data_IF_884201866747
#
_entry.id   IF_884201866747
#
_cell.length_a   1.000
_cell.length_b   1.000
_cell.length_c   1.000
_cell.angle_alpha   90.00
_cell.angle_beta   90.00
_cell.angle_gamma   90.00
#
_symmetry.space_group_name_H-M   'P 1'
#
loop_
_entity.id
_entity.type
_entity.pdbx_description
1 polymer ?
#
# COMPACT_ATOMS: atom_id res chain seq x y z
N UNK A 1 -8.37 -3.53 26.75
CA UNK A 1 -9.54 -5.06 25.22
C UNK A 1 -9.30 -5.01 23.84
N UNK A 2 -8.89 -3.67 23.67
CA UNK A 2 -7.87 -3.54 22.26
C UNK A 2 -6.50 -4.57 21.82
N UNK A 3 -5.56 -3.99 22.84
CA UNK A 3 -4.41 -4.47 22.80
C UNK A 3 -4.42 -6.25 22.90
N UNK A 4 -5.38 -6.73 23.68
CA UNK A 4 -5.34 -7.82 23.62
C UNK A 4 -5.75 -8.66 21.80
N UNK A 5 -6.91 -7.86 21.69
CA UNK A 5 -7.31 -8.49 20.40
C UNK A 5 -6.14 -8.34 19.08
N UNK A 6 -5.41 -7.16 19.24
CA UNK A 6 -4.34 -7.18 18.39
C UNK A 6 -3.35 -8.29 18.43
N UNK A 7 -2.82 -8.41 20.06
CA UNK A 7 -2.32 -9.60 20.08
C UNK A 7 -2.29 -11.20 19.70
N UNK A 8 -4.00 -11.65 19.49
CA UNK A 8 -4.18 -12.87 19.63
C UNK A 8 -4.53 -12.38 17.72
N UNK A 9 -4.92 -11.43 16.81
CA UNK A 9 -4.82 -11.35 15.26
C UNK A 9 -3.06 -11.34 14.92
N UNK A 10 -2.61 -10.88 15.11
CA UNK A 10 -1.12 -11.01 15.24
C UNK A 10 -0.54 -12.84 15.37
N UNK A 11 -1.05 -13.35 16.51
CA UNK A 11 -0.63 -14.65 16.80
C UNK A 11 -1.11 -15.08 15.75
N UNK A 12 -2.55 -15.38 15.31
CA UNK A 12 -3.17 -16.10 14.34
C UNK A 12 -2.67 -15.85 13.00
N UNK A 13 -1.98 -14.72 12.53
CA UNK A 13 -1.43 -14.45 11.00
C UNK A 13 0.13 -14.44 10.69
N UNK A 14 0.74 -14.54 12.14
CA UNK A 14 2.22 -14.33 11.65
C UNK A 14 2.76 -15.21 10.94
N UNK A 15 2.42 -16.54 10.98
CA UNK A 15 2.87 -18.00 10.62
C UNK A 15 2.73 -17.83 9.30
N UNK A 16 1.83 -17.66 8.47
CA UNK A 16 1.28 -17.29 7.04
C UNK A 16 2.35 -16.56 6.50
N UNK A 17 2.74 -15.34 7.02
CA UNK A 17 3.32 -14.01 6.27
C UNK A 17 5.24 -14.85 6.72
N UNK A 18 4.90 -15.02 7.93
CA UNK A 18 6.84 -15.69 8.09
C UNK A 18 7.26 -16.29 6.67
N UNK A 19 6.48 -17.56 6.55
CA UNK A 19 7.09 -18.28 5.37
C UNK A 19 7.05 -17.72 4.13
N UNK A 20 6.03 -17.15 3.75
CA UNK A 20 6.61 -15.94 2.27
C UNK A 20 7.28 -15.39 2.61
N UNK A 21 7.62 -14.50 3.52
CA UNK A 21 8.97 -13.39 3.70
C UNK A 21 10.42 -14.27 3.84
N UNK A 22 10.48 -15.75 4.22
CA UNK A 22 11.42 -16.53 4.35
C UNK A 22 11.55 -16.59 2.86
N UNK A 23 10.54 -17.35 2.11
CA UNK A 23 10.99 -17.44 0.47
C UNK A 23 10.82 -16.37 -0.24
N UNK A 24 10.64 -15.19 0.12
CA UNK A 24 11.12 -13.97 -0.88
C UNK A 24 12.23 -13.94 -0.61
N UNK A 25 12.95 -13.77 0.53
CA UNK A 25 14.79 -13.11 0.69
C UNK A 25 15.36 -14.42 0.70
N UNK A 26 15.21 -16.04 0.28
CA UNK A 26 15.58 -16.70 -0.22
C UNK A 26 15.92 -16.55 -1.72
N UNK A 27 14.90 -16.83 -2.34
CA UNK A 27 14.88 -16.00 -3.90
C UNK A 27 15.23 -14.96 -4.51
N UNK A 28 15.67 -13.73 -3.70
CA UNK A 28 16.08 -12.93 -3.90
C UNK A 28 17.53 -12.72 -3.36
N UNK A 29 17.92 -13.53 -2.39
CA UNK A 29 19.80 -13.70 -2.57
C UNK A 29 19.82 -14.75 -3.67
N UNK A 30 19.27 -15.78 -3.97
CA UNK A 30 19.54 -16.83 -5.40
C UNK A 30 19.58 -15.74 -6.96
N UNK A 31 18.64 -15.13 -6.53
CA UNK A 31 18.56 -14.00 -8.15
C UNK A 31 19.93 -13.05 -8.04
N UNK A 32 20.05 -12.58 -6.84
CA UNK A 32 21.39 -11.46 -6.69
C UNK A 32 22.69 -12.18 -7.40
N UNK A 33 23.13 -13.86 -7.06
CA UNK A 33 23.92 -14.13 -7.28
C UNK A 33 24.51 -14.92 -8.78
N UNK A 34 22.85 -15.23 -9.28
CA UNK A 34 22.42 -15.44 -10.82
C UNK A 34 22.45 -14.20 -11.77
N UNK A 35 22.27 -13.11 -11.24
CA UNK A 35 23.06 -12.12 -11.90
C UNK A 35 24.28 -11.62 -11.80
N UNK A 36 24.99 -11.84 -10.30
CA UNK A 36 26.22 -11.54 -10.49
C UNK A 36 26.89 -12.58 -11.41
N UNK A 37 26.84 -13.47 -11.71
CA UNK A 37 27.12 -15.29 -12.55
C UNK A 37 27.10 -14.36 -13.99
N UNK A 38 25.99 -14.06 -14.34
CA UNK A 38 25.78 -13.83 -15.88
C UNK A 38 26.84 -12.65 -16.42
N UNK A 39 27.62 -11.74 -15.37
CA UNK A 39 28.26 -10.31 -15.93
C UNK A 39 29.30 -11.18 -15.81
N UNK A 40 30.18 -12.22 -15.44
CA UNK A 40 31.51 -13.19 -14.95
C UNK A 40 31.37 -14.24 -16.29
N UNK A 41 29.89 -14.50 -16.74
CA UNK A 41 30.12 -15.85 -17.69
C UNK A 41 29.19 -15.55 -19.18
N UNK A 42 29.74 -14.77 -19.34
CA UNK A 42 29.09 -13.57 -20.70
C UNK A 42 28.63 -14.67 -21.95
N UNK A 43 27.66 -15.05 -22.37
CA UNK A 43 26.89 -15.98 -23.26
C UNK A 43 26.85 -17.03 -23.43
N UNK A 44 26.22 -18.05 -22.33
CA UNK A 44 25.33 -18.84 -22.13
C UNK A 44 24.29 -18.98 -22.31
N UNK A 45 23.06 -19.05 -22.98
CA UNK A 45 21.98 -19.20 -23.59
C UNK A 45 21.27 -19.33 -21.99
N UNK A 46 21.89 -21.13 -21.81
CA UNK A 46 20.90 -21.36 -20.82
C UNK A 46 21.09 -20.89 -19.23
N UNK A 47 21.94 -20.01 -18.99
CA UNK A 47 22.43 -19.22 -17.98
C UNK A 47 21.10 -18.10 -18.04
N UNK A 48 20.88 -17.23 -19.35
CA UNK A 48 20.06 -16.41 -19.12
C UNK A 48 18.35 -16.44 -19.71
N UNK A 49 18.22 -18.19 -19.67
CA UNK A 49 16.42 -18.59 -19.54
C UNK A 49 16.72 -18.74 -18.57
N UNK A 50 17.51 -19.25 -17.10
CA UNK A 50 17.65 -19.72 -15.71
C UNK A 50 17.23 -18.52 -15.67
N UNK A 51 17.97 -17.05 -15.08
CA UNK A 51 18.02 -15.83 -15.17
C UNK A 51 16.15 -15.29 -15.40
N UNK A 52 15.43 -15.91 -16.28
CA UNK A 52 14.51 -15.07 -16.57
C UNK A 52 13.21 -16.20 -16.47
N UNK A 53 13.55 -16.98 -15.89
CA UNK A 53 12.53 -18.14 -14.91
C UNK A 53 13.02 -17.68 -13.65
N UNK A 54 13.68 -17.58 -12.93
CA UNK A 54 14.05 -17.49 -11.33
C UNK A 54 12.80 -15.67 -11.59
N UNK A 55 13.47 -14.63 -12.23
CA UNK A 55 12.99 -13.19 -12.27
C UNK A 55 11.02 -13.55 -12.56
N UNK A 56 10.35 -14.59 -13.68
CA UNK A 56 9.73 -14.74 -13.28
C UNK A 56 8.88 -15.28 -11.69
N UNK A 57 9.19 -16.35 -11.48
CA UNK A 57 9.30 -16.82 -10.08
C UNK A 57 8.92 -16.12 -8.69
N UNK A 58 10.07 -14.99 -8.75
CA UNK A 58 10.31 -13.80 -8.09
C UNK A 58 9.04 -12.73 -8.17
N UNK A 59 8.85 -11.95 -9.01
CA UNK A 59 7.41 -11.42 -9.39
C UNK A 59 6.53 -12.02 -9.27
N UNK A 60 6.52 -13.77 -9.73
CA UNK A 60 4.41 -14.48 -8.89
C UNK A 60 4.83 -14.19 -7.52
N UNK A 61 5.76 -14.17 -6.67
CA UNK A 61 5.86 -14.71 -5.11
C UNK A 61 5.37 -13.08 -4.40
N UNK A 62 6.13 -12.31 -5.11
CA UNK A 62 5.73 -10.85 -5.12
C UNK A 62 4.17 -10.40 -4.93
N UNK A 63 3.33 -10.99 -6.25
CA UNK A 63 2.19 -10.94 -6.58
C UNK A 63 1.43 -11.66 -6.11
N UNK A 64 1.84 -12.79 -5.06
CA UNK A 64 1.28 -13.51 -4.30
C UNK A 64 1.10 -13.54 -2.93
N UNK A 65 2.47 -12.39 -2.39
CA UNK A 65 2.14 -11.96 -1.12
C UNK A 65 1.41 -10.53 -1.13
N UNK A 66 0.89 -9.53 -1.89
CA UNK A 66 0.27 -9.02 -2.28
C UNK A 66 -1.37 -9.49 -1.88
N UNK A 67 -1.48 -10.60 -3.17
CA UNK A 67 -3.09 -11.34 -3.10
C UNK A 67 -3.35 -11.64 -1.74
N UNK A 68 -2.35 -12.47 -0.96
CA UNK A 68 -2.78 -13.08 0.13
C UNK A 68 -2.82 -11.74 1.24
N UNK A 69 -2.39 -10.83 1.57
CA UNK A 69 -2.75 -9.52 2.12
C UNK A 69 -4.02 -9.13 1.57
N UNK A 70 -4.15 -9.16 0.89
CA UNK A 70 -5.59 -9.07 0.50
C UNK A 70 -6.93 -9.51 0.85
N UNK A 71 -6.59 -11.11 0.94
CA UNK A 71 -7.76 -12.10 0.72
C UNK A 71 -7.75 -12.27 2.45
N UNK A 72 -7.00 -11.84 3.08
CA UNK A 72 -6.28 -12.11 4.18
C UNK A 72 -7.05 -11.04 5.09
N UNK A 73 -6.76 -10.00 4.51
CA UNK A 73 -7.69 -8.79 5.13
C UNK A 73 -9.26 -8.62 5.11
N UNK A 74 -9.78 -9.96 3.91
CA UNK A 74 -11.14 -9.61 3.52
C UNK A 74 -11.59 -10.74 4.17
N UNK A 75 -10.66 -11.87 4.70
CA UNK A 75 -11.23 -13.23 5.55
C UNK A 75 -11.25 -13.14 6.73
N UNK A 76 -10.24 -12.46 7.53
CA UNK A 76 -10.22 -11.77 8.37
C UNK A 76 -11.79 -11.30 8.73
N UNK A 77 -12.02 -10.09 8.09
CA UNK A 77 -13.31 -9.67 8.39
C UNK A 77 -14.01 -9.97 8.45
N UNK A 78 -14.15 -11.14 7.24
CA UNK A 78 -15.39 -11.47 6.88
C UNK A 78 -15.97 -12.87 8.13
N UNK A 79 -14.94 -13.59 8.06
CA UNK A 79 -15.07 -15.07 8.99
C UNK A 79 -15.48 -14.34 10.51
N UNK A 80 -14.84 -13.46 11.11
CA UNK A 80 -14.40 -13.02 12.29
C UNK A 80 -15.54 -12.44 12.79
N UNK A 81 -16.36 -11.34 11.87
CA UNK A 81 -17.42 -10.74 12.17
C UNK A 81 -18.72 -10.56 11.82
N UNK A 82 -18.86 -11.52 10.35
CA UNK A 82 -19.69 -12.22 9.31
C UNK A 82 -20.60 -13.65 9.44
N UNK A 83 -19.57 -13.97 9.75
CA UNK A 83 -19.34 -15.55 9.89
C UNK A 83 -19.95 -16.25 11.17
N UNK A 84 -19.62 -17.69 11.16
CA UNK A 84 -20.62 -18.13 12.75
C UNK A 84 -19.57 -17.90 13.75
N UNK A 85 -18.32 -17.46 13.70
CA UNK A 85 -17.51 -16.82 14.91
C UNK A 85 -18.04 -15.75 15.29
N UNK A 86 -18.58 -14.68 14.52
CA UNK A 86 -19.22 -12.96 14.76
C UNK A 86 -20.27 -13.17 15.68
N UNK A 87 -20.93 -13.93 16.31
CA UNK A 87 -21.82 -14.21 17.36
C UNK A 87 -21.45 -14.11 18.42
N UNK A 88 -20.11 -15.19 18.97
CA UNK A 88 -18.71 -14.95 19.65
C UNK A 88 -18.23 -13.83 20.06
N UNK A 89 -18.15 -13.05 18.59
CA UNK A 89 -17.22 -11.54 18.87
C UNK A 89 -18.68 -10.57 19.12
N UNK A 90 -19.52 -10.85 19.00
CA UNK A 90 -20.83 -9.88 19.61
C UNK A 90 -21.18 -9.79 20.90
N UNK A 91 -20.88 -11.13 21.37
CA UNK A 91 -21.34 -10.95 22.94
C UNK A 91 -19.87 -10.54 23.85
N UNK A 92 -18.81 -10.77 23.46
CA UNK A 92 -17.58 -9.81 24.54
C UNK A 92 -18.56 -8.69 24.48
N UNK A 93 -17.72 -7.72 25.78
CA UNK A 93 -17.68 -6.66 26.26
C UNK A 93 -17.02 -5.87 25.65
N UNK A 94 -16.88 -5.30 24.22
CA UNK A 94 -16.31 -4.73 23.45
C UNK A 94 -16.96 -3.86 22.31
N UNK A 95 -17.11 -2.43 22.13
CA UNK A 95 -17.57 -1.69 21.54
C UNK A 95 -17.11 -2.18 19.80
N UNK A 96 -17.99 -2.02 19.06
CA UNK A 96 -17.92 -2.51 17.76
C UNK A 96 -16.76 -1.51 16.93
N UNK A 97 -16.54 -0.18 17.53
CA UNK A 97 -15.52 0.62 17.01
C UNK A 97 -14.38 -0.29 17.08
N UNK A 98 -14.01 -0.93 18.25
CA UNK A 98 -12.75 -1.25 18.71
C UNK A 98 -12.44 -2.97 17.76
N UNK A 99 -13.93 -3.47 17.31
CA UNK A 99 -13.73 -4.67 16.71
C UNK A 99 -13.04 -3.65 15.04
N UNK A 100 -13.73 -3.31 14.84
CA UNK A 100 -13.21 -2.53 13.17
C UNK A 100 -12.04 -2.09 13.11
N UNK A 101 -11.56 -1.44 14.49
CA UNK A 101 -10.09 -0.56 14.52
C UNK A 101 -9.04 -1.61 14.67
N UNK A 102 -9.49 -2.64 15.66
CA UNK A 102 -8.51 -3.78 15.57
C UNK A 102 -8.17 -4.73 14.61
N UNK A 103 -9.06 -5.27 13.46
CA UNK A 103 -8.74 -5.44 12.24
C UNK A 103 -8.55 -4.35 10.98
N UNK A 104 -8.57 -3.00 11.44
CA UNK A 104 -8.00 -2.45 10.52
C UNK A 104 -6.50 -2.23 10.65
N UNK A 105 -5.84 -1.94 11.97
CA UNK A 105 -4.53 -1.99 12.88
C UNK A 105 -3.89 -3.16 11.85
N UNK A 106 -4.16 -4.24 12.39
CA UNK A 106 -3.81 -5.58 11.95
C UNK A 106 -3.44 -5.69 10.54
N UNK A 107 -4.41 -5.23 9.82
CA UNK A 107 -4.05 -5.55 8.25
C UNK A 107 -3.41 -4.41 7.88
N UNK A 108 -3.45 -3.26 8.27
CA UNK A 108 -2.46 -2.25 7.80
C UNK A 108 -0.83 -2.34 8.29
N UNK A 109 -0.41 -2.77 9.55
CA UNK A 109 0.70 -3.41 9.53
C UNK A 109 1.34 -4.49 8.92
N UNK A 110 0.16 -5.30 8.35
CA UNK A 110 0.74 -6.32 7.68
C UNK A 110 1.04 -6.01 6.79
N UNK A 111 0.18 -5.55 5.60
CA UNK A 111 0.63 -4.62 4.65
C UNK A 111 2.00 -3.62 4.43
N UNK A 112 1.83 -3.00 5.65
CA UNK A 112 3.38 -2.63 5.70
C UNK A 112 4.52 -3.03 5.88
N UNK A 113 4.31 -4.02 6.50
CA UNK A 113 5.25 -4.67 6.49
C UNK A 113 5.54 -6.39 5.52
N UNK A 114 5.07 -6.34 4.86
CA UNK A 114 5.29 -6.78 3.28
C UNK A 114 6.11 -5.70 2.43
N UNK A 115 5.37 -4.76 2.40
CA UNK A 115 5.96 -3.64 1.66
C UNK A 115 7.26 -3.19 2.23
N UNK A 116 7.51 -3.29 2.85
CA UNK A 116 9.13 -3.19 3.73
C UNK A 116 10.24 -4.64 3.16
N UNK A 117 9.80 -5.73 3.72
CA UNK A 117 10.32 -6.89 3.48
C UNK A 117 10.19 -6.60 1.80
N UNK A 118 9.62 -6.13 1.01
CA UNK A 118 10.07 -6.44 -0.01
C UNK A 118 10.61 -5.52 -0.78
N UNK A 119 10.97 -4.15 -0.16
CA UNK A 119 11.85 -2.89 -0.59
C UNK A 119 13.17 -3.68 -0.09
N UNK A 120 13.42 -4.11 1.02
CA UNK A 120 14.82 -4.63 1.09
C UNK A 120 15.09 -5.63 0.61
N UNK A 121 14.28 -7.15 0.50
CA UNK A 121 14.58 -8.03 -0.91
C UNK A 121 15.10 -7.49 -1.79
N UNK A 122 14.53 -6.47 -2.57
CA UNK A 122 14.66 -5.68 -3.89
C UNK A 122 16.02 -5.21 -3.84
N UNK A 123 16.34 -4.21 -2.55
CA UNK A 123 17.76 -3.98 -2.10
C UNK A 123 19.06 -4.80 -1.97
N UNK A 124 18.26 -6.01 -1.32
CA UNK A 124 19.49 -7.31 -1.43
C UNK A 124 19.53 -7.94 -2.88
N UNK A 125 19.03 -7.92 -3.61
CA UNK A 125 18.93 -8.64 -4.76
C UNK A 125 19.55 -7.69 -5.73
N UNK A 126 19.39 -6.61 -5.74
CA UNK A 126 20.49 -5.55 -6.50
C UNK A 126 21.74 -5.41 -6.21
N UNK A 127 21.69 -5.41 -4.75
CA UNK A 127 22.96 -5.59 -3.77
C UNK A 127 24.17 -6.11 -4.52
N UNK A 128 23.62 -7.32 -4.34
CA UNK A 128 24.15 -8.94 -4.25
C UNK A 128 25.02 -8.71 -5.91
N UNK A 129 23.47 -8.59 -7.02
CA UNK A 129 23.98 -8.54 -8.39
C UNK A 129 24.97 -7.58 -9.19
N UNK A 130 25.00 -6.50 -8.39
CA UNK A 130 25.47 -5.19 -9.33
C UNK A 130 26.85 -5.22 -8.53
N UNK A 131 26.55 -5.81 -7.33
CA UNK A 131 28.17 -5.14 -6.80
C UNK A 131 29.39 -6.14 -7.35
N UNK A 132 30.12 -5.75 -8.90
CA UNK A 132 31.24 -6.04 -9.12
C UNK A 132 31.83 -4.44 -8.61
N UNK A 133 33.20 -4.96 -8.24
CA UNK A 133 34.47 -4.26 -7.68
C UNK A 133 34.47 -2.99 -8.29
N UNK A 134 34.13 -2.96 -10.32
CA UNK A 134 34.49 -1.98 -11.04
C UNK A 134 32.88 -1.02 -11.03
N UNK A 135 31.29 -1.94 -10.89
CA UNK A 135 30.19 -1.25 -10.52
C UNK A 135 30.24 -0.09 -9.34
N UNK A 136 30.78 -0.62 -8.21
CA UNK A 136 30.45 -0.08 -6.98
C UNK A 136 31.57 1.21 -6.90
N UNK A 137 32.99 1.19 -7.95
CA UNK A 137 33.24 2.56 -7.96
C UNK A 137 32.50 3.55 -9.11
N UNK A 138 31.23 3.28 -9.81
CA UNK A 138 30.32 3.89 -10.43
C UNK A 138 29.16 4.94 -9.88
N UNK A 139 29.02 3.65 -8.46
CA UNK A 139 27.63 4.15 -7.38
C UNK A 139 29.14 4.74 -5.97
N UNK A 140 29.78 6.13 -6.36
CA UNK A 140 30.62 6.46 -5.41
C UNK A 140 29.72 6.92 -4.25
N UNK A 141 30.27 7.08 -2.85
CA UNK A 141 29.24 7.96 -2.11
C UNK A 141 29.08 9.29 -2.78
N UNK A 142 30.02 9.87 -3.29
CA UNK A 142 29.84 11.28 -3.88
C UNK A 142 28.40 11.50 -4.75
N UNK A 143 27.74 10.28 -5.81
CA UNK A 143 27.11 10.13 -6.24
C UNK A 143 25.63 10.15 -5.31
N UNK A 144 25.69 9.27 -4.39
CA UNK A 144 25.23 9.09 -3.14
C UNK A 144 24.40 10.87 -2.60
N UNK A 145 25.88 11.54 -2.12
CA UNK A 145 25.80 12.73 -1.61
C UNK A 145 25.17 13.79 -2.73
N UNK A 146 25.42 14.02 -4.10
CA UNK A 146 25.00 14.13 -5.33
C UNK A 146 23.50 14.40 -5.12
N UNK A 147 23.10 12.88 -5.20
CA UNK A 147 21.63 13.20 -5.41
C UNK A 147 20.77 13.83 -3.68
N UNK A 148 21.25 13.47 -2.24
CA UNK A 148 21.01 14.04 -1.58
C UNK A 148 20.71 15.38 -1.46
N UNK A 149 22.51 15.89 -2.29
CA UNK A 149 22.52 17.51 -2.59
C UNK A 149 21.47 18.04 -3.23
N UNK A 150 21.26 17.43 -4.71
CA UNK A 150 19.80 17.79 -5.21
C UNK A 150 18.88 17.65 -4.36
N UNK A 151 18.26 16.36 -3.98
CA UNK A 151 17.17 16.63 -3.28
C UNK A 151 16.73 17.55 -2.37
N UNK A 152 17.90 18.03 -1.17
CA UNK A 152 18.19 18.55 -0.03
C UNK A 152 18.07 20.45 -0.42
N UNK A 153 18.63 20.48 -1.49
CA UNK A 153 19.21 21.88 -2.71
C UNK A 153 18.03 22.31 -2.58
N UNK A 154 17.21 21.34 -3.67
CA UNK A 154 15.86 21.92 -4.24
C UNK A 154 14.88 22.11 -3.14
N UNK A 155 14.63 21.12 -2.15
CA UNK A 155 13.52 21.07 -1.22
C UNK A 155 13.89 21.77 0.07
N UNK A 156 15.21 21.84 0.32
CA UNK A 156 15.65 22.40 1.27
C UNK A 156 15.13 21.84 2.72
N UNK A 157 14.61 22.88 3.63
CA UNK A 157 14.18 22.52 4.79
C UNK A 157 12.99 21.75 4.65
N UNK A 158 11.97 22.30 3.10
CA UNK A 158 10.99 21.40 3.72
C UNK A 158 11.08 20.31 3.09
N UNK A 159 12.57 19.47 2.89
CA UNK A 159 11.84 18.04 2.58
C UNK A 159 11.62 17.39 3.66
N UNK A 160 11.64 17.68 4.70
CA UNK A 160 10.92 17.00 6.03
C UNK A 160 9.71 17.04 5.97
N UNK A 161 9.57 18.12 6.08
CA UNK A 161 8.27 18.57 5.78
C UNK A 161 6.98 17.65 4.85
N UNK A 162 8.08 18.05 3.21
CA UNK A 162 7.13 17.08 2.45
C UNK A 162 6.66 15.24 2.69
N UNK A 163 8.06 14.92 2.97
CA UNK A 163 8.20 13.73 3.19
C UNK A 163 7.22 13.53 4.63
N UNK A 164 7.03 13.69 5.62
CA UNK A 164 6.40 13.63 6.61
C UNK A 164 4.71 13.76 6.10
N UNK A 165 4.19 14.62 5.47
CA UNK A 165 3.05 14.80 5.03
C UNK A 165 3.07 13.51 4.00
N UNK A 166 3.74 13.30 2.85
CA UNK A 166 3.88 12.18 1.73
C UNK A 166 3.35 11.15 2.68
N UNK A 167 4.10 10.51 4.07
CA UNK A 167 3.98 9.33 4.51
C UNK A 167 2.44 9.46 5.30
N UNK A 168 2.09 10.52 5.87
CA UNK A 168 0.75 10.42 6.53
C UNK A 168 -0.26 10.04 5.30
N UNK A 169 -0.37 10.97 4.41
CA UNK A 169 -1.14 11.15 3.43
C UNK A 169 -1.27 9.38 2.71
N UNK A 170 0.14 8.64 2.44
CA UNK A 170 -0.20 7.26 1.98
C UNK A 170 -0.75 6.34 2.76
N UNK A 171 -0.47 6.47 4.60
CA UNK A 171 -1.39 5.58 5.76
C UNK A 171 -2.79 6.01 5.62
N UNK A 172 -3.12 7.21 5.56
CA UNK A 172 -4.66 7.22 5.54
C UNK A 172 -5.07 6.81 4.48
N UNK A 173 -4.54 6.62 3.06
CA UNK A 173 -5.28 6.22 1.76
C UNK A 173 -5.52 4.74 2.12
N UNK A 174 -4.49 4.15 2.53
CA UNK A 174 -4.22 2.63 2.81
C UNK A 174 -5.25 2.11 3.77
N UNK A 175 -5.34 3.20 4.53
CA UNK A 175 -6.96 3.05 6.03
C UNK A 175 -8.24 2.63 4.41
N UNK A 176 -8.44 3.93 4.19
CA UNK A 176 -9.44 4.41 3.20
C UNK A 176 -9.87 3.43 2.65
N UNK A 177 -8.38 2.48 1.64
CA UNK A 177 -8.95 1.46 0.90
C UNK A 177 -9.32 -0.03 2.04
N UNK A 178 -8.54 -0.25 2.71
CA UNK A 178 -8.83 -1.44 3.75
C UNK A 178 -10.39 -1.49 4.17
N UNK A 179 -10.67 -0.19 4.53
CA UNK A 179 -12.19 0.45 5.09
C UNK A 179 -13.54 0.09 4.03
N UNK A 180 -12.67 0.67 3.01
CA UNK A 180 -13.73 0.07 1.59
C UNK A 180 -13.89 -1.46 1.25
N UNK A 181 -12.58 -2.08 1.24
CA UNK A 181 -13.52 -3.77 1.79
C UNK A 181 -13.95 -4.27 2.87
N UNK A 182 -13.81 -3.50 3.63
CA UNK A 182 -14.62 -3.78 5.30
C UNK A 182 -16.29 -3.13 4.62
N UNK A 183 -16.30 -1.90 3.92
CA UNK A 183 -17.95 -1.52 3.44
C UNK A 183 -18.45 -2.41 2.47
N UNK A 184 -17.52 -3.23 1.65
CA UNK A 184 -17.70 -3.81 0.48
C UNK A 184 -18.46 -5.24 1.12
N UNK A 185 -17.58 -6.00 1.95
CA UNK A 185 -18.01 -7.08 2.08
C UNK A 185 -19.25 -6.79 3.63
N UNK A 186 -19.20 -6.28 3.96
CA UNK A 186 -21.26 -5.22 4.95
C UNK A 186 -21.98 -5.54 3.70
N UNK A 187 -21.51 -4.92 2.57
CA UNK A 187 -22.71 -4.19 1.92
C UNK A 187 -22.86 -5.99 1.20
N UNK A 188 -21.72 -6.59 0.58
CA UNK A 188 -22.10 -8.19 0.53
C UNK A 188 -23.03 -9.34 0.76
N UNK A 189 -22.89 -8.90 2.38
CA UNK A 189 -23.37 -9.72 3.11
C UNK A 189 -25.06 -9.26 3.33
N UNK A 190 -25.46 -8.18 2.46
CA UNK A 190 -26.49 -7.64 2.40
C UNK A 190 -27.74 -9.10 1.18
N UNK A 191 -27.08 -9.46 0.22
CA UNK A 191 -27.11 -9.99 -0.68
C UNK A 191 -26.65 -11.65 -0.46
N UNK A 192 -27.76 -12.58 0.16
CA UNK A 192 -27.54 -13.74 0.83
C UNK A 192 -26.77 -14.95 -0.44
N UNK A 193 -27.95 -14.30 -1.33
CA UNK A 193 -27.78 -15.28 -2.73
C UNK A 193 -26.53 -15.04 -3.31
N UNK A 194 -25.91 -14.51 -4.04
CA UNK A 194 -24.67 -13.99 -4.64
C UNK A 194 -24.11 -12.82 -3.96
N UNK A 195 -23.27 -12.98 -2.31
CA UNK A 195 -22.46 -12.39 -1.78
C UNK A 195 -21.19 -12.26 -2.55
N UNK A 196 -20.43 -12.75 -2.97
CA UNK A 196 -19.51 -12.52 -4.12
C UNK A 196 -19.32 -11.87 -5.40
N UNK A 197 -20.57 -11.80 -5.73
CA UNK A 197 -20.94 -10.71 -6.93
C UNK A 197 -21.03 -9.50 -6.59
N UNK A 198 -21.78 -9.62 -5.38
CA UNK A 198 -22.53 -8.28 -4.57
C UNK A 198 -21.01 -7.56 -3.79
N UNK A 199 -20.56 -8.27 -3.53
CA UNK A 199 -18.80 -7.86 -2.83
C UNK A 199 -17.98 -7.13 -3.75
N UNK A 200 -17.82 -7.75 -4.89
CA UNK A 200 -17.07 -7.43 -5.85
C UNK A 200 -17.50 -5.82 -6.77
N UNK A 201 -18.91 -6.01 -6.79
CA UNK A 201 -19.75 -4.61 -7.14
C UNK A 201 -19.61 -3.64 -6.62
N UNK A 202 -19.59 -3.86 -5.31
CA UNK A 202 -19.75 -2.73 -4.39
C UNK A 202 -18.18 -2.12 -4.24
N UNK A 203 -17.50 -3.07 -4.12
CA UNK A 203 -15.95 -2.69 -3.88
C UNK A 203 -16.04 -1.31 -5.30
N UNK A 204 -16.21 -2.43 -6.42
CA UNK A 204 -15.56 -1.48 -7.62
C UNK A 204 -16.57 -0.41 -7.78
N UNK A 205 -18.15 0.15 -7.46
CA UNK A 205 -18.40 0.90 -7.39
C UNK A 205 -18.07 2.19 -6.15
N UNK A 206 -17.74 1.46 -5.00
CA UNK A 206 -17.24 2.55 -4.21
C UNK A 206 -15.69 3.15 -4.54
N UNK A 207 -15.51 2.23 -5.25
CA UNK A 207 -13.59 2.76 -5.93
C UNK A 207 -14.04 3.79 -6.57
N UNK A 208 -14.87 3.52 -7.71
CA UNK A 208 -15.01 4.43 -8.72
C UNK A 208 -16.08 6.03 -8.54
N UNK A 209 -16.79 5.91 -7.06
CA UNK A 209 -17.04 7.30 -6.42
C UNK A 209 -15.64 7.74 -5.69
N UNK A 210 -14.99 7.06 -5.32
CA UNK A 210 -13.65 7.85 -4.86
C UNK A 210 -12.85 8.33 -5.59
N UNK A 211 -12.17 7.87 -6.69
CA UNK A 211 -11.77 7.78 -7.96
C UNK A 211 -12.05 9.67 -8.39
N UNK A 212 -14.14 9.61 -8.87
CA UNK A 212 -14.48 10.70 -9.09
C UNK A 212 -13.95 11.60 -7.75
N UNK A 213 -14.14 11.57 -6.91
CA UNK A 213 -14.12 12.73 -6.13
C UNK A 213 -12.87 13.29 -5.44
N UNK A 214 -11.67 12.48 -5.73
CA UNK A 214 -9.89 12.76 -6.28
C UNK A 214 -10.21 13.19 -7.55
N UNK A 215 -10.45 13.00 -8.77
CA UNK A 215 -10.31 13.93 -9.39
C UNK A 215 -11.28 15.05 -9.51
N UNK A 216 -12.30 15.51 -8.87
CA UNK A 216 -12.74 16.69 -9.12
C UNK A 216 -12.15 17.50 -7.78
N UNK A 217 -11.63 17.17 -6.87
CA UNK A 217 -10.62 17.79 -5.66
C UNK A 217 -9.07 18.12 -6.36
N UNK A 218 -8.89 17.00 -7.10
CA UNK A 218 -7.33 17.38 -7.65
C UNK A 218 -6.22 16.92 -6.56
N UNK A 219 -7.02 16.05 -5.60
CA UNK A 219 -6.15 15.32 -4.47
C UNK A 219 -5.37 13.81 -5.55
N UNK A 220 -5.46 13.14 -6.35
CA UNK A 220 -5.29 12.47 -6.92
C UNK A 220 -3.37 11.85 -6.72
N UNK A 221 -3.20 10.94 -6.17
CA UNK A 221 -1.86 11.13 -5.68
C UNK A 221 -0.53 10.97 -7.04
N UNK A 222 -1.43 10.29 -8.04
CA UNK A 222 -0.42 10.56 -9.65
C UNK A 222 0.04 11.85 -9.92
N UNK A 223 -0.91 12.58 -9.63
CA UNK A 223 -0.80 14.58 -10.42
C UNK A 223 0.09 14.96 -8.87
N UNK A 224 0.19 14.53 -7.35
CA UNK A 224 0.76 14.82 -6.57
C UNK A 224 2.33 14.66 -6.39
N UNK A 225 2.70 13.21 -7.04
CA UNK A 225 3.99 12.81 -7.05
C UNK A 225 4.62 12.65 -8.26
N UNK A 226 3.79 12.95 -9.38
CA UNK A 226 4.28 13.78 -10.90
C UNK A 226 4.72 15.18 -10.82
N UNK A 227 3.90 15.37 -9.80
CA UNK A 227 4.21 17.34 -9.78
C UNK A 227 5.44 17.37 -8.96
N UNK A 228 6.03 16.45 -8.26
CA UNK A 228 6.95 16.52 -7.12
C UNK A 228 8.47 16.18 -8.31
N UNK A 229 8.13 15.50 -8.89
CA UNK A 229 8.36 14.58 -9.86
C UNK A 229 9.81 15.85 -10.62
N UNK A 230 8.50 16.27 -11.78
CA UNK A 230 8.70 17.23 -12.27
C UNK A 230 9.21 18.26 -12.07
N UNK A 231 9.05 18.71 -10.86
CA UNK A 231 9.38 19.92 -10.52
C UNK A 231 11.38 19.52 -9.68
N UNK A 232 11.74 18.52 -9.15
CA UNK A 232 13.11 17.62 -9.46
C UNK A 232 13.77 17.74 -10.47
N UNK A 233 13.32 17.24 -11.56
CA UNK A 233 13.59 16.72 -12.90
C UNK A 233 14.01 18.34 -13.58
N UNK A 234 13.26 19.05 -13.52
CA UNK A 234 13.57 20.65 -14.25
C UNK A 234 12.85 20.28 -15.64
N UNK A 235 11.79 19.34 -15.95
CA UNK A 235 11.85 18.98 -17.03
C UNK A 235 10.18 19.77 -17.79
N UNK A 236 10.34 20.73 -18.27
CA UNK A 236 9.48 21.95 -18.56
C UNK A 236 8.40 20.49 -19.76
N UNK A 237 7.23 20.14 -19.33
CA UNK A 237 6.64 19.08 -20.48
C UNK A 237 5.61 20.38 -20.57
N UNK A 238 5.95 21.12 -21.77
CA UNK A 238 4.69 21.68 -22.11
C UNK A 238 3.64 20.70 -22.98
N UNK A 239 3.13 20.73 -22.52
CA UNK A 239 1.68 19.68 -23.32
C UNK A 239 0.71 18.94 -22.21
N UNK A 240 0.66 18.97 -20.92
CA UNK A 240 -0.35 18.40 -20.19
C UNK A 240 -1.26 19.32 -19.70
N UNK A 241 -2.00 19.78 -20.50
CA UNK A 241 -3.41 21.01 -19.78
C UNK A 241 -4.17 19.72 -18.61
N UNK A 242 -3.60 20.20 -18.00
CA UNK A 242 -4.36 19.93 -16.42
C UNK A 242 -5.11 20.69 -15.76
N UNK A 243 -7.00 20.30 -16.69
CA UNK A 243 -7.49 21.34 -15.65
C UNK A 243 -7.12 21.96 -14.45
N UNK A 244 -7.89 22.81 -14.38
CA UNK A 244 -7.85 23.59 -12.86
C UNK A 244 -8.72 23.37 -11.81
N UNK A 245 -7.92 22.04 -11.23
CA UNK A 245 -8.61 21.15 -10.15
C UNK A 245 -8.53 22.77 -9.00
N UNK A 246 -9.46 22.03 -7.76
CA UNK A 246 -9.57 23.03 -6.84
C UNK A 246 -8.16 22.83 -5.98
N UNK A 247 -7.56 21.85 -5.96
CA UNK A 247 -6.00 21.37 -5.74
C UNK A 247 -5.18 22.53 -6.15
N UNK A 248 -5.44 22.49 -7.68
CA UNK A 248 -3.86 23.46 -7.83
C UNK A 248 -4.42 25.08 -7.45
N UNK A 249 -5.91 25.30 -7.66
CA UNK A 249 -5.76 26.49 -7.21
C UNK A 249 -5.22 26.82 -5.51
N UNK A 250 -5.94 26.05 -4.72
CA UNK A 250 -5.34 26.48 -3.33
C UNK A 250 -4.10 26.64 -3.19
N UNK A 251 -3.26 25.45 -4.03
CA UNK A 251 -1.75 25.60 -3.46
C UNK A 251 -1.12 26.56 -4.18
N UNK A 252 -1.58 27.67 -5.56
CA UNK A 252 -1.14 28.60 -6.15
C UNK A 252 -1.73 29.62 -5.29
N UNK A 253 -2.69 29.92 -4.52
CA UNK A 253 -3.36 30.88 -3.55
C UNK A 253 -2.73 31.05 -2.02
N UNK A 254 -2.31 29.85 -1.64
CA UNK A 254 -2.06 29.46 -0.29
C UNK A 254 -0.94 28.89 -0.37
N UNK A 255 -0.31 28.54 -0.84
CA UNK A 255 0.95 27.52 -0.52
C UNK A 255 1.05 26.23 -0.89
N UNK A 256 2.22 24.97 -1.17
CA UNK A 256 2.61 24.07 -1.25
C UNK A 256 1.97 23.11 0.00
N UNK A 257 2.16 23.79 1.15
CA UNK A 257 2.07 23.02 2.16
C UNK A 257 0.25 22.62 3.08
N UNK A 258 -0.40 23.72 2.48
CA UNK A 258 -2.06 23.92 2.55
C UNK A 258 -2.50 22.94 1.61
N UNK A 259 -2.40 22.73 0.58
CA UNK A 259 -2.23 21.30 -0.45
C UNK A 259 -2.14 20.18 -0.11
N UNK A 260 -1.01 20.06 0.64
CA UNK A 260 -1.23 18.45 1.49
C UNK A 260 -2.13 18.30 2.72
N UNK A 261 -1.81 19.84 3.70
CA UNK A 261 -2.70 19.27 4.48
C UNK A 261 -4.14 19.35 4.17
N UNK A 262 -4.85 19.56 2.60
CA UNK A 262 -6.38 19.41 2.05
C UNK A 262 -6.03 18.60 1.76
N UNK A 263 -4.78 17.50 0.96
CA UNK A 263 -5.28 16.21 0.58
C UNK A 263 -5.43 15.17 1.56
N UNK A 264 -4.76 15.14 2.91
CA UNK A 264 -4.47 14.11 3.86
C UNK A 264 -6.50 14.72 4.19
N UNK A 265 -6.79 16.06 4.45
CA UNK A 265 -8.16 16.05 5.13
C UNK A 265 -9.36 15.29 4.14
N UNK A 266 -9.01 15.63 2.73
CA UNK A 266 -9.95 14.88 2.39
C UNK A 266 -9.94 12.67 1.78
N UNK A 267 -8.57 12.57 2.11
CA UNK A 267 -8.59 11.49 2.42
C UNK A 267 -8.58 10.73 3.72
N UNK A 268 -8.43 11.53 4.91
CA UNK A 268 -9.13 11.18 6.27
C UNK A 268 -10.57 11.23 6.20
N UNK A 269 -11.22 12.41 6.01
CA UNK A 269 -12.87 12.49 5.16
C UNK A 269 -13.31 10.89 4.25
N UNK A 270 -12.21 10.50 3.20
CA UNK A 270 -13.15 9.17 3.11
C UNK A 270 -13.25 8.47 3.39
N UNK A 271 -11.72 8.40 4.71
CA UNK A 271 -11.73 6.96 5.32
C UNK A 271 -12.48 6.82 6.40
N UNK A 272 -12.89 8.20 6.82
CA UNK A 272 -13.96 8.35 8.15
C UNK A 272 -15.55 7.90 7.97
N UNK A 273 -15.68 8.70 6.41
CA UNK A 273 -16.82 7.64 5.51
C UNK A 273 -16.98 6.69 5.77
N UNK A 274 -16.34 5.22 5.39
CA UNK A 274 -16.04 4.05 4.93
C UNK A 274 -16.31 3.52 6.30
N UNK A 275 -15.73 4.02 7.08
CA UNK A 275 -15.21 3.57 8.68
C UNK A 275 -16.78 3.79 9.61
N UNK A 276 -18.16 5.17 9.35
CA UNK A 276 -19.31 5.14 9.45
C UNK A 276 -19.91 4.16 9.04
N UNK A 277 -19.50 3.86 7.40
CA UNK A 277 -20.37 3.44 6.45
C UNK A 277 -21.02 1.65 7.02
N UNK A 278 -19.42 1.42 7.43
CA UNK A 278 -19.43 -0.25 8.11
C UNK A 278 -19.99 -0.19 9.20
N UNK A 279 -19.86 1.26 10.37
CA UNK A 279 -20.22 0.93 11.43
C UNK A 279 -21.74 0.84 11.52
N UNK A 280 -22.52 1.35 10.48
CA UNK A 280 -24.05 1.61 10.42
C UNK A 280 -24.35 0.67 10.06
N UNK A 281 -23.59 -0.06 8.93
CA UNK A 281 -24.04 -1.32 8.46
C UNK A 281 -23.85 -2.45 9.24
N UNK A 282 -23.23 -2.40 10.35
CA UNK A 282 -22.86 -3.38 11.66
C UNK A 282 -24.14 -3.37 12.59
N UNK A 283 -24.29 -1.84 12.57
CA UNK A 283 -25.25 -1.92 13.93
C UNK A 283 -26.70 -2.31 13.50
N UNK A 284 -27.13 -1.56 12.29
CA UNK A 284 -28.90 -1.71 11.88
C UNK A 284 -28.96 -2.79 11.00
N UNK A 285 -27.89 -3.38 10.32
CA UNK A 285 -28.33 -4.61 9.49
C UNK A 285 -28.00 -6.11 9.03
N UNK A 286 -26.95 -6.18 10.30
CA UNK A 286 -26.50 -7.56 10.65
C UNK A 286 -27.45 -8.64 11.15
N UNK A 287 -27.94 -9.33 10.09
CA UNK A 287 -28.64 -10.03 11.04
C UNK A 287 -27.70 -11.66 10.60
N UNK A 288 -27.08 -11.85 11.91
CA UNK A 288 -26.45 -13.23 12.46
C UNK A 288 -27.94 -14.40 12.37
N UNK A 289 -27.85 -14.68 11.40
CA UNK A 289 -28.85 -16.38 10.85
C UNK A 289 -27.52 -17.26 11.11
#
# INVERSE_FOLDING_TARGET
>A
MLKQLLKYEFKATKRLYFGLYLALALLSVVLGVTFRQEHALAHSTSFQNLEVILMIVYVSVILAIAVLCFVNTIQRFYQNLLGREGYLMHTLPVNENQLILSKLLTSMVWVLCSGLVGIVCITVMVSIGVIDSETFGMVDWNSWKQLWGMLYGELGAKFWLVTFWTILINLARLASLILCVYAACMIAHQFPKHVMVAGILAFIGLNIVENQIDKLLGTNHVNLFMDITYRVADVNVTGVSYGVTPMRWLTAALGTDVGYLFCFAVTAAIAAAYFFLTRWLMKNKLNLE
#
